data_IF_266314899175
#
_entry.id   IF_266314899175
#
_cell.length_a   1.000
_cell.length_b   1.000
_cell.length_c   1.000
_cell.angle_alpha   90.00
_cell.angle_beta   90.00
_cell.angle_gamma   90.00
#
_symmetry.space_group_name_H-M   'P 1'
#
loop_
_entity.id
_entity.type
_entity.pdbx_description
1 polymer ?
#
# COMPACT_ATOMS: atom_id res chain seq x y z
N UNK A 1 -24.85 20.52 76.13
CA UNK A 1 -24.36 19.38 75.82
C UNK A 1 -24.52 19.84 74.23
N UNK A 2 -23.90 19.00 73.61
CA UNK A 2 -23.50 19.54 72.07
C UNK A 2 -24.85 18.88 71.09
N UNK A 3 -25.12 19.33 70.09
CA UNK A 3 -25.31 18.80 68.72
C UNK A 3 -25.90 18.79 67.53
N UNK A 4 -25.05 19.25 66.71
CA UNK A 4 -24.74 19.91 65.30
C UNK A 4 -25.35 19.14 64.23
N UNK A 5 -25.87 20.46 63.38
CA UNK A 5 -26.98 19.85 62.41
C UNK A 5 -25.71 19.44 61.00
N UNK A 6 -25.90 18.73 60.38
CA UNK A 6 -25.44 17.97 59.18
C UNK A 6 -24.68 19.07 58.07
N UNK A 7 -23.71 18.83 57.87
CA UNK A 7 -23.67 19.55 56.54
C UNK A 7 -24.37 18.45 55.21
N UNK A 8 -25.21 19.30 54.11
CA UNK A 8 -25.20 18.40 52.79
C UNK A 8 -24.25 18.14 52.26
N UNK A 9 -24.22 16.88 51.80
CA UNK A 9 -22.82 16.04 51.57
C UNK A 9 -23.22 17.09 49.25
N UNK A 10 -22.43 17.32 48.95
CA UNK A 10 -22.02 17.35 47.67
C UNK A 10 -21.69 15.73 47.23
N UNK A 11 -23.35 15.22 45.87
CA UNK A 11 -23.08 14.04 45.59
C UNK A 11 -21.43 14.10 44.43
N UNK A 12 -20.97 12.83 44.31
CA UNK A 12 -19.29 13.10 43.61
C UNK A 12 -20.22 13.82 42.23
N UNK A 13 -18.57 13.82 41.93
CA UNK A 13 -18.74 14.87 40.49
C UNK A 13 -19.00 13.02 39.19
N UNK A 14 -19.15 13.77 38.20
CA UNK A 14 -19.37 12.70 37.27
C UNK A 14 -18.09 12.23 36.83
N UNK A 15 -18.07 11.18 37.61
CA UNK A 15 -16.45 10.44 36.76
C UNK A 15 -16.00 10.62 35.34
N UNK A 16 -14.91 10.93 35.05
CA UNK A 16 -14.41 11.06 33.28
C UNK A 16 -14.63 9.88 33.00
N UNK A 17 -15.40 9.30 32.07
CA UNK A 17 -15.63 8.44 31.33
C UNK A 17 -13.93 7.79 30.75
N UNK A 18 -13.86 6.36 31.81
CA UNK A 18 -12.58 6.00 31.30
C UNK A 18 -12.17 5.59 29.75
N UNK A 19 -10.93 6.25 29.43
CA UNK A 19 -10.37 5.61 28.19
C UNK A 19 -10.41 4.30 27.98
N UNK A 20 -11.04 3.60 26.84
CA UNK A 20 -11.26 2.07 26.60
C UNK A 20 -9.46 1.66 26.93
N UNK A 21 -8.96 1.09 28.24
CA UNK A 21 -8.54 0.29 27.68
C UNK A 21 -8.58 -1.60 27.68
N UNK A 22 -8.79 -1.97 26.55
CA UNK A 22 -9.23 -3.21 26.63
C UNK A 22 -7.98 -4.54 27.77
N UNK A 23 -8.82 -5.03 27.96
CA UNK A 23 -7.30 -6.28 28.57
C UNK A 23 -6.88 -6.94 27.86
N UNK A 24 -5.61 -7.86 28.11
CA UNK A 24 -4.78 -8.28 27.21
C UNK A 24 -5.81 -9.37 26.46
N UNK A 25 -6.28 -9.22 25.33
CA UNK A 25 -7.03 -10.62 25.21
C UNK A 25 -8.15 -10.43 24.02
N UNK A 26 -9.19 -9.43 24.40
CA UNK A 26 -10.27 -8.84 23.77
C UNK A 26 -10.17 -7.97 22.82
N UNK A 27 -9.44 -8.49 21.67
CA UNK A 27 -9.56 -7.25 20.24
C UNK A 27 -11.31 -7.39 20.38
N UNK A 28 -11.72 -6.33 20.99
CA UNK A 28 -12.83 -5.97 19.93
C UNK A 28 -13.24 -5.04 19.32
N UNK A 29 -13.26 -5.31 18.09
CA UNK A 29 -13.19 -5.04 16.76
C UNK A 29 -13.92 -3.02 16.83
N UNK A 30 -13.11 -2.06 17.18
CA UNK A 30 -14.21 -0.75 17.35
C UNK A 30 -15.07 -0.56 15.45
N UNK A 31 -16.10 -0.75 15.83
CA UNK A 31 -17.35 -0.80 15.06
C UNK A 31 -16.73 0.72 14.53
N UNK A 32 -15.99 0.84 13.18
CA UNK A 32 -16.03 1.71 12.19
C UNK A 32 -16.98 2.26 12.42
N UNK A 33 -17.08 3.87 12.73
CA UNK A 33 -17.64 4.88 12.62
C UNK A 33 -17.67 5.38 10.89
N UNK A 34 -18.50 4.50 10.15
CA UNK A 34 -18.59 5.01 8.73
C UNK A 34 -18.88 6.34 8.87
N UNK A 35 -18.14 7.45 8.35
CA UNK A 35 -18.12 8.39 8.41
C UNK A 35 -19.17 8.49 6.42
N UNK A 36 -20.26 9.34 6.90
CA UNK A 36 -20.77 9.48 5.26
C UNK A 36 -20.13 10.60 4.80
N UNK A 37 -20.36 10.57 3.14
CA UNK A 37 -19.72 11.12 1.90
C UNK A 37 -19.80 12.72 2.83
N UNK A 38 -21.20 13.29 3.20
CA UNK A 38 -21.33 14.57 3.78
C UNK A 38 -20.22 15.01 4.86
N UNK A 39 -20.50 14.08 6.15
CA UNK A 39 -19.47 14.21 7.27
C UNK A 39 -18.22 14.77 6.79
N UNK A 40 -17.42 13.33 5.74
CA UNK A 40 -15.82 13.38 4.97
C UNK A 40 -15.65 14.87 4.49
N UNK A 41 -16.95 15.39 3.90
CA UNK A 41 -16.87 16.78 3.44
C UNK A 41 -16.63 17.56 4.30
N UNK A 42 -17.32 17.79 5.22
CA UNK A 42 -17.26 18.54 6.49
C UNK A 42 -16.22 18.59 7.24
N UNK A 43 -15.33 17.35 7.69
CA UNK A 43 -14.35 17.24 7.84
C UNK A 43 -12.85 17.51 7.08
N UNK A 44 -13.16 17.77 5.83
CA UNK A 44 -12.23 17.92 4.83
C UNK A 44 -12.38 19.30 4.94
N UNK A 45 -13.70 20.04 4.97
CA UNK A 45 -13.39 21.87 5.17
C UNK A 45 -13.31 22.36 6.50
N UNK A 46 -13.12 21.70 7.42
CA UNK A 46 -12.58 22.08 8.39
C UNK A 46 -10.69 21.93 8.93
N UNK A 47 -10.47 20.44 8.34
CA UNK A 47 -8.79 20.48 8.45
C UNK A 47 -8.38 19.65 7.19
N UNK A 48 -6.90 19.82 6.95
CA UNK A 48 -6.57 18.62 5.69
C UNK A 48 -6.68 17.41 5.97
N UNK A 49 -7.57 16.59 5.20
CA UNK A 49 -7.75 14.76 5.56
C UNK A 49 -6.75 14.48 5.26
N UNK A 50 -5.25 13.83 6.19
CA UNK A 50 -4.54 12.88 5.69
C UNK A 50 -5.43 11.31 6.06
N UNK A 51 -5.11 10.58 5.17
CA UNK A 51 -5.24 9.16 5.23
C UNK A 51 -4.45 8.44 5.57
N UNK A 52 -4.64 7.58 6.32
CA UNK A 52 -4.04 5.98 6.65
C UNK A 52 -3.79 4.83 6.22
N UNK A 53 -3.23 4.03 5.91
CA UNK A 53 -3.21 2.59 5.03
C UNK A 53 -2.07 1.55 6.06
N UNK A 54 -1.98 0.40 5.51
CA UNK A 54 -1.48 -0.68 5.77
C UNK A 54 -0.23 -0.83 4.28
N UNK A 55 0.86 -1.53 4.39
CA UNK A 55 1.96 -2.09 3.01
C UNK A 55 1.26 -3.16 2.69
N UNK A 56 0.85 -4.02 3.53
CA UNK A 56 -0.25 -5.13 2.72
C UNK A 56 0.36 -6.63 3.54
N UNK A 57 1.33 -7.10 3.80
CA UNK A 57 1.53 -7.98 4.79
C UNK A 57 0.83 -7.79 6.14
N UNK A 58 0.55 -8.64 6.54
CA UNK A 58 -0.17 -9.00 7.97
C UNK A 58 0.22 -9.86 8.69
N UNK A 59 0.63 -10.42 9.95
CA UNK A 59 1.05 -11.93 10.50
C UNK A 59 -0.29 -12.11 10.62
N UNK A 60 0.14 -13.78 11.38
CA UNK A 60 -1.19 -14.75 11.09
C UNK A 60 -1.50 -15.72 10.02
N UNK A 61 -2.70 -16.35 10.45
CA UNK A 61 -2.95 -17.60 9.19
C UNK A 61 -4.14 -17.00 8.72
N UNK A 62 -4.73 -16.46 9.94
CA UNK A 62 -6.82 -16.24 10.08
C UNK A 62 -6.63 -15.17 8.91
N UNK A 63 -7.09 -15.54 7.32
CA UNK A 63 -7.47 -14.13 6.82
C UNK A 63 -8.64 -12.84 7.36
N UNK A 64 -10.08 -13.95 8.10
CA UNK A 64 -11.18 -13.21 8.43
C UNK A 64 -10.69 -12.37 9.70
N UNK A 65 -9.50 -12.94 10.43
CA UNK A 65 -9.05 -12.45 11.62
C UNK A 65 -8.63 -11.37 10.93
N UNK A 66 -7.46 -11.20 10.55
CA UNK A 66 -6.86 -10.54 9.80
C UNK A 66 -7.48 -8.74 9.16
N UNK A 67 -8.41 -9.33 8.44
CA UNK A 67 -9.71 -8.02 8.17
C UNK A 67 -10.29 -7.64 9.05
N UNK A 68 -10.78 -8.18 10.32
CA UNK A 68 -11.07 -7.81 11.23
C UNK A 68 -10.42 -6.69 12.06
N UNK A 69 -9.17 -7.10 12.13
CA UNK A 69 -8.48 -6.36 12.65
C UNK A 69 -7.80 -4.72 12.22
N UNK A 70 -7.55 -5.27 10.43
CA UNK A 70 -7.40 -4.22 9.52
C UNK A 70 -8.19 -2.94 8.99
N UNK A 71 -9.54 -3.58 9.42
CA UNK A 71 -10.92 -3.15 8.82
C UNK A 71 -11.53 -1.91 10.02
N UNK A 72 -11.02 -2.51 11.58
CA UNK A 72 -11.47 -1.86 12.74
C UNK A 72 -10.44 -0.68 12.94
N UNK A 73 -9.33 -0.63 12.42
CA UNK A 73 -8.70 0.37 12.62
C UNK A 73 -8.38 1.55 11.20
N UNK A 74 -8.68 0.98 10.62
CA UNK A 74 -8.97 2.04 8.73
C UNK A 74 -9.95 1.92 8.38
N UNK A 75 -10.80 1.82 9.51
CA UNK A 75 -12.27 2.45 9.03
C UNK A 75 -12.21 4.37 8.40
N UNK A 76 -13.20 4.66 7.67
CA UNK A 76 -13.41 6.15 7.34
C UNK A 76 -12.88 7.06 7.86
N UNK A 77 -11.47 8.09 7.37
CA UNK A 77 -11.33 8.21 5.88
C UNK A 77 -10.60 7.36 5.34
N UNK A 78 -9.51 6.32 5.78
CA UNK A 78 -8.72 5.79 5.79
C UNK A 78 -8.63 5.12 4.71
N UNK A 79 -7.65 4.27 3.98
CA UNK A 79 -8.14 2.69 3.18
C UNK A 79 -7.62 1.78 3.85
N UNK A 80 -8.96 1.02 3.86
CA UNK A 80 -8.33 -0.63 4.65
C UNK A 80 -7.98 -1.64 2.81
N UNK A 81 -7.30 -2.08 3.45
CA UNK A 81 -6.99 -3.76 2.22
C UNK A 81 -6.83 -4.70 2.66
N UNK A 82 -6.74 -5.80 1.14
CA UNK A 82 -6.91 -6.58 1.33
C UNK A 82 -5.38 -7.97 1.84
N UNK A 83 -5.32 -7.74 2.95
CA UNK A 83 -4.21 -8.92 3.73
C UNK A 83 -2.96 -9.42 2.76
N UNK A 84 -2.21 -9.77 2.88
CA UNK A 84 -1.49 -10.98 2.76
C UNK A 84 -0.57 -11.63 3.76
N UNK A 85 -1.02 -12.84 4.01
CA UNK A 85 -0.49 -13.55 5.20
C UNK A 85 0.85 -14.37 4.94
N UNK A 86 1.85 -13.73 4.84
CA UNK A 86 3.36 -14.60 4.79
C UNK A 86 2.93 -15.76 5.55
N UNK A 87 2.70 -16.26 6.63
CA UNK A 87 2.90 -17.47 7.86
C UNK A 87 2.14 -18.39 7.03
N UNK A 88 1.32 -18.22 5.87
CA UNK A 88 0.71 -19.44 4.86
C UNK A 88 1.18 -20.20 3.95
N UNK A 89 2.29 -19.55 3.74
CA UNK A 89 3.47 -20.48 2.46
C UNK A 89 3.27 -18.85 1.12
N UNK A 90 3.76 -19.70 0.20
CA UNK A 90 4.40 -19.08 -1.05
C UNK A 90 2.90 -18.75 -1.46
N UNK A 91 1.73 -19.32 -1.16
CA UNK A 91 0.25 -19.12 -1.73
C UNK A 91 -0.02 -17.38 -1.39
N UNK A 92 0.15 -17.35 -0.40
CA UNK A 92 -0.46 -15.98 0.37
C UNK A 92 0.68 -14.80 0.06
N UNK A 93 1.98 -14.96 -1.07
CA UNK A 93 2.64 -13.90 -1.70
C UNK A 93 1.81 -13.27 -2.27
N UNK A 94 2.31 -11.81 -2.76
CA UNK A 94 1.97 -11.02 -3.80
C UNK A 94 2.34 -11.50 -5.15
N UNK A 95 3.20 -12.00 -5.09
CA UNK A 95 4.10 -13.01 -5.95
C UNK A 95 2.85 -14.18 -6.81
N UNK A 96 2.46 -14.83 -5.84
CA UNK A 96 1.32 -15.87 -6.15
C UNK A 96 0.17 -15.00 -6.64
N UNK A 97 -0.28 -14.12 -5.62
CA UNK A 97 -1.88 -13.79 -5.69
C UNK A 97 -1.82 -13.07 -7.80
N UNK A 98 -0.28 -11.89 -7.88
CA UNK A 98 -0.37 -11.31 -9.84
C UNK A 98 -0.58 -12.69 -10.40
N UNK A 99 0.16 -13.81 -10.35
CA UNK A 99 0.22 -14.80 -11.13
C UNK A 99 -1.02 -15.72 -11.01
N UNK A 100 -1.96 -15.40 -10.26
CA UNK A 100 -3.09 -16.27 -10.30
C UNK A 100 -3.99 -14.94 -11.21
N UNK A 101 -3.81 -13.94 -11.26
CA UNK A 101 -4.84 -13.03 -11.84
C UNK A 101 -4.09 -12.98 -13.72
N UNK A 102 -3.24 -13.35 -13.87
CA UNK A 102 -2.37 -13.77 -15.34
C UNK A 102 -3.23 -15.05 -16.01
N UNK A 103 -4.44 -14.46 -17.34
CA UNK A 103 -4.64 -15.40 -18.02
C UNK A 103 -4.31 -16.00 -19.62
N UNK A 104 -4.10 -17.37 -19.73
CA UNK A 104 -3.88 -17.82 -20.72
C UNK A 104 -2.48 -18.50 -20.66
N UNK A 105 -2.16 -18.22 -19.64
CA UNK A 105 -0.50 -18.66 -19.10
C UNK A 105 -0.09 -19.22 -18.00
N UNK A 106 0.15 -20.49 -17.93
CA UNK A 106 -0.21 -21.37 -16.49
C UNK A 106 1.86 -21.16 -15.79
N UNK A 107 1.37 -21.17 -14.65
CA UNK A 107 2.80 -21.50 -13.85
C UNK A 107 3.37 -22.65 -12.79
N UNK A 108 4.28 -22.70 -12.66
CA UNK A 108 4.52 -23.85 -12.06
C UNK A 108 5.54 -23.75 -10.65
N UNK A 109 5.77 -24.33 -9.26
CA UNK A 109 6.30 -23.89 -8.89
C UNK A 109 7.96 -24.78 -8.69
N UNK A 110 9.15 -23.83 -8.81
CA UNK A 110 10.25 -24.65 -8.94
C UNK A 110 11.13 -24.43 -7.36
N UNK A 111 12.18 -25.43 -7.01
CA UNK A 111 12.89 -24.80 -5.81
C UNK A 111 13.71 -23.36 -6.27
N UNK A 112 13.85 -22.53 -7.65
CA UNK A 112 14.36 -21.38 -7.78
C UNK A 112 13.53 -20.34 -7.78
N UNK A 113 12.24 -20.54 -7.95
CA UNK A 113 10.95 -19.53 -7.99
C UNK A 113 9.42 -19.97 -9.00
N UNK A 114 9.02 -18.92 -9.49
CA UNK A 114 7.78 -19.54 -10.29
C UNK A 114 8.61 -19.31 -11.93
N UNK A 115 7.83 -20.49 -12.30
CA UNK A 115 8.02 -21.19 -13.90
C UNK A 115 7.00 -20.82 -14.61
N UNK A 116 7.25 -20.25 -15.75
CA UNK A 116 5.85 -20.15 -17.08
C UNK A 116 6.41 -21.60 -17.31
N UNK A 117 4.66 -22.13 -17.99
CA UNK A 117 4.68 -23.46 -18.47
C UNK A 117 3.53 -22.78 -19.59
N UNK A 118 3.57 -24.13 -20.61
CA UNK A 118 2.50 -23.77 -21.57
C UNK A 118 1.13 -24.62 -20.81
N UNK A 119 0.33 -24.05 -21.61
CA UNK A 119 -1.15 -24.42 -20.55
C UNK A 119 -2.06 -25.84 -21.11
N UNK A 120 -0.73 -26.34 -21.81
CA UNK A 120 -1.69 -27.99 -22.41
C UNK A 120 -1.12 -28.34 -21.47
N UNK A 121 -0.28 -28.51 -19.89
CA UNK A 121 0.36 -29.59 -19.30
C UNK A 121 -0.44 -29.85 -18.18
N UNK A 122 0.48 -30.84 -17.38
CA UNK A 122 0.45 -30.84 -16.26
C UNK A 122 0.81 -29.73 -14.85
N UNK A 123 1.43 -28.84 -15.68
CA UNK A 123 2.33 -28.18 -14.55
C UNK A 123 1.50 -27.24 -14.38
N UNK A 124 0.43 -26.86 -14.24
CA UNK A 124 -0.64 -25.84 -13.50
C UNK A 124 -1.56 -26.01 -12.55
N UNK A 125 -0.76 -26.93 -11.79
CA UNK A 125 -1.37 -26.95 -10.56
C UNK A 125 -0.55 -25.90 -9.41
N UNK A 126 0.11 -25.45 -9.26
CA UNK A 126 0.81 -24.38 -8.08
C UNK A 126 -0.20 -23.13 -8.73
N UNK A 127 -0.24 -22.82 -10.09
CA UNK A 127 -0.78 -21.45 -10.54
C UNK A 127 -2.31 -21.59 -10.17
N UNK A 128 -3.22 -22.73 -10.37
CA UNK A 128 -4.67 -23.34 -9.97
C UNK A 128 -4.87 -23.33 -8.45
N UNK A 129 -3.66 -23.69 -7.51
CA UNK A 129 -3.64 -23.34 -6.05
C UNK A 129 -3.56 -21.92 -5.62
N UNK A 130 -3.35 -20.78 -6.52
CA UNK A 130 -2.96 -19.83 -6.16
C UNK A 130 -4.01 -19.38 -6.71
N UNK A 131 -4.93 -19.29 -7.63
CA UNK A 131 -6.39 -18.79 -8.31
C UNK A 131 -7.17 -19.39 -7.30
N UNK A 132 -7.29 -20.61 -6.62
CA UNK A 132 -7.96 -21.24 -5.42
C UNK A 132 -8.28 -20.31 -4.38
N UNK A 133 -7.23 -19.75 -4.07
CA UNK A 133 -6.61 -19.10 -2.81
C UNK A 133 -7.06 -17.79 -2.99
N UNK A 134 -6.85 -16.73 -4.31
CA UNK A 134 -7.39 -15.99 -4.25
C UNK A 134 -8.83 -15.72 -4.60
N UNK A 135 -9.37 -16.79 -5.02
CA UNK A 135 -10.85 -16.89 -5.14
C UNK A 135 -11.29 -16.81 -3.29
N UNK A 136 -10.42 -17.66 -2.62
CA UNK A 136 -11.16 -18.25 -1.06
C UNK A 136 -11.19 -16.70 -0.35
N UNK A 137 -10.18 -15.79 -0.54
CA UNK A 137 -9.84 -14.61 -0.61
C UNK A 137 -11.07 -13.83 -0.67
N UNK A 138 -10.98 -13.90 -1.65
CA UNK A 138 -12.60 -12.92 -2.05
C UNK A 138 -13.74 -13.18 -1.59
N UNK A 139 -13.93 -14.69 -1.35
CA UNK A 139 -15.21 -15.34 -0.60
C UNK A 139 -15.27 -14.87 0.39
N UNK A 140 -14.35 -15.28 1.40
CA UNK A 140 -14.36 -14.77 2.81
C UNK A 140 -14.16 -12.82 3.11
N UNK A 141 -13.71 -12.13 2.04
CA UNK A 141 -14.14 -10.74 1.87
C UNK A 141 -15.68 -11.02 1.63
N UNK A 142 -16.29 -11.61 0.97
CA UNK A 142 -17.81 -11.46 0.69
C UNK A 142 -18.39 -11.23 1.78
N UNK A 143 -18.73 -12.75 2.68
CA UNK A 143 -19.15 -13.51 3.78
C UNK A 143 -18.70 -12.53 4.65
N UNK A 144 -17.90 -11.82 4.76
CA UNK A 144 -17.47 -10.81 5.95
C UNK A 144 -18.21 -9.48 5.96
N UNK A 145 -17.99 -8.91 4.42
CA UNK A 145 -18.96 -7.69 3.99
C UNK A 145 -20.58 -7.78 4.50
N UNK A 146 -21.31 -9.36 3.95
CA UNK A 146 -22.28 -9.88 3.91
C UNK A 146 -23.08 -9.84 5.56
N UNK A 147 -21.78 -10.14 5.90
CA UNK A 147 -22.50 -10.38 7.64
C UNK A 147 -22.53 -8.94 8.69
N UNK A 148 -21.73 -7.99 8.02
CA UNK A 148 -21.99 -6.56 8.62
C UNK A 148 -23.22 -6.21 7.99
N UNK A 149 -23.79 -6.54 6.72
CA UNK A 149 -25.05 -5.61 6.88
C UNK A 149 -26.35 -6.57 7.05
N UNK A 150 -26.36 -7.88 7.34
CA UNK A 150 -26.75 -8.29 8.00
C UNK A 150 -27.39 -7.83 9.44
N UNK A 151 -26.67 -7.85 9.95
CA UNK A 151 -26.35 -7.29 11.49
C UNK A 151 -26.81 -5.95 11.76
N UNK A 152 -26.85 -4.93 10.47
CA UNK A 152 -27.27 -3.81 10.78
C UNK A 152 -28.62 -3.79 9.56
N UNK A 153 -29.67 -3.79 10.12
CA UNK A 153 -30.88 -3.22 9.78
C UNK A 153 -30.96 -1.76 9.66
N UNK A 154 -31.19 -1.53 8.29
CA UNK A 154 -31.45 0.14 7.73
C UNK A 154 -29.99 0.53 7.69
N UNK A 155 -28.97 0.66 6.19
CA UNK A 155 -29.01 2.05 5.62
C UNK A 155 -29.06 1.68 4.14
N UNK A 156 -30.20 1.26 3.35
CA UNK A 156 -29.82 1.27 1.72
C UNK A 156 -28.59 2.76 1.74
N UNK A 157 -27.88 2.83 1.37
CA UNK A 157 -27.27 3.84 0.56
C UNK A 157 -27.87 3.93 -0.91
N UNK A 158 -28.75 4.85 -0.46
CA UNK A 158 -30.03 5.53 -2.06
C UNK A 158 -29.55 6.72 -1.70
N UNK A 159 -28.43 6.84 -2.43
CA UNK A 159 -27.91 7.97 -2.70
C UNK A 159 -26.99 8.11 -3.62
N UNK A 160 -27.19 8.22 -4.98
CA UNK A 160 -26.95 8.63 -6.67
C UNK A 160 -25.37 9.15 -6.38
N UNK A 161 -24.64 9.56 -5.41
CA UNK A 161 -23.19 9.96 -5.27
C UNK A 161 -22.31 8.74 -5.65
N UNK A 162 -22.05 9.31 -6.51
CA UNK A 162 -20.46 8.57 -7.48
C UNK A 162 -19.29 8.28 -5.97
N UNK A 163 -19.38 7.50 -5.12
CA UNK A 163 -17.73 7.36 -4.58
C UNK A 163 -16.64 7.58 -5.48
N UNK A 164 -15.94 8.82 -4.94
CA UNK A 164 -14.74 9.31 -5.95
C UNK A 164 -13.35 8.88 -4.97
N UNK A 165 -13.60 8.07 -3.92
CA UNK A 165 -12.08 7.06 -3.77
C UNK A 165 -12.38 5.91 -3.38
N UNK A 166 -11.17 5.68 -2.96
CA UNK A 166 -11.17 4.26 -2.94
C UNK A 166 -11.54 3.61 -1.85
N UNK A 167 -12.37 2.76 -2.06
CA UNK A 167 -13.14 1.63 -1.04
C UNK A 167 -12.29 1.14 -0.05
N UNK A 168 -11.32 -0.27 -0.72
CA UNK A 168 -10.67 -0.91 -0.65
C UNK A 168 -9.42 -0.78 -1.71
N UNK A 169 -8.16 -1.31 -1.05
CA UNK A 169 -7.05 -1.44 -1.59
C UNK A 169 -6.84 -3.03 -1.41
N UNK A 170 -6.16 -3.80 -2.67
CA UNK A 170 -5.53 -4.31 -3.03
C UNK A 170 -3.90 -4.62 -3.71
N UNK A 171 -2.90 -4.96 -2.70
CA UNK A 171 -1.74 -5.31 -3.57
C UNK A 171 -1.18 -6.34 -4.09
N UNK A 172 -0.62 -5.90 -5.48
CA UNK A 172 0.15 -7.11 -6.58
C UNK A 172 1.71 -6.41 -6.60
N UNK A 173 2.12 -7.48 -6.91
CA UNK A 173 3.49 -7.52 -7.64
C UNK A 173 3.59 -6.96 -8.98
N UNK A 174 4.62 -5.59 -8.78
CA UNK A 174 4.71 -4.96 -10.15
C UNK A 174 4.93 -5.40 -11.38
N UNK A 175 4.80 -5.33 -12.87
CA UNK A 175 4.99 -6.24 -13.78
C UNK A 175 6.51 -6.29 -14.23
N UNK A 176 7.37 -5.12 -13.46
CA UNK A 176 8.89 -5.58 -13.81
C UNK A 176 9.43 -6.37 -13.13
N UNK A 177 8.95 -6.33 -11.27
CA UNK A 177 9.49 -7.21 -10.85
C UNK A 177 9.06 -8.40 -10.88
N UNK A 178 8.08 -8.71 -11.59
CA UNK A 178 7.16 -9.89 -11.92
C UNK A 178 8.00 -10.47 -13.04
N UNK A 179 8.22 -10.09 -14.00
CA UNK A 179 9.00 -10.35 -14.83
C UNK A 179 10.67 -10.85 -14.29
N UNK A 180 11.21 -9.97 -13.82
CA UNK A 180 12.74 -9.81 -12.57
C UNK A 180 12.38 -11.60 -11.79
N UNK A 181 11.27 -11.88 -11.43
CA UNK A 181 11.02 -12.86 -11.03
C UNK A 181 10.64 -14.16 -11.21
N UNK A 182 9.97 -14.62 -12.21
CA UNK A 182 9.32 -15.19 -13.23
C UNK A 182 10.77 -15.73 -14.02
N UNK A 183 10.51 -16.89 -13.95
CA UNK A 183 11.49 -18.21 -15.11
C UNK A 183 10.44 -18.25 -16.15
N UNK A 184 11.47 -18.83 -17.09
CA UNK A 184 11.05 -18.97 -18.67
C UNK A 184 11.09 -20.74 -18.59
N UNK A 185 10.48 -21.58 -19.47
CA UNK A 185 11.21 -23.46 -19.35
C UNK A 185 12.30 -23.21 -19.57
N UNK A 186 13.01 -22.62 -20.13
CA UNK A 186 14.73 -22.56 -20.51
C UNK A 186 15.18 -22.46 -19.37
N UNK A 187 14.66 -21.59 -18.04
CA UNK A 187 15.18 -21.67 -16.52
C UNK A 187 16.17 -19.81 -16.92
N UNK A 188 15.59 -19.41 -18.24
CA UNK A 188 16.37 -17.80 -18.33
C UNK A 188 15.25 -17.15 -17.01
N UNK A 189 15.24 -15.72 -17.20
CA UNK A 189 14.12 -15.24 -16.17
C UNK A 189 13.38 -14.33 -17.33
N UNK A 190 12.30 -14.32 -17.57
CA UNK A 190 11.44 -13.63 -18.11
C UNK A 190 11.90 -12.32 -18.64
N UNK A 191 12.45 -11.25 -17.80
CA UNK A 191 12.75 -10.00 -17.83
C UNK A 191 13.91 -10.01 -19.05
N UNK A 192 14.67 -11.05 -19.24
CA UNK A 192 15.77 -11.28 -20.44
C UNK A 192 15.48 -11.09 -21.72
N UNK A 193 13.39 -11.67 -21.69
CA UNK A 193 13.50 -11.58 -23.31
C UNK A 193 11.73 -10.98 -22.89
N UNK A 194 12.21 -9.72 -24.48
CA UNK A 194 11.31 -8.56 -24.42
C UNK A 194 10.00 -9.55 -25.15
N UNK A 195 9.87 -10.68 -25.71
CA UNK A 195 8.67 -11.34 -26.05
C UNK A 195 8.12 -12.03 -24.88
N UNK A 196 8.51 -13.20 -24.11
CA UNK A 196 8.07 -13.31 -22.97
C UNK A 196 7.82 -12.31 -21.96
N UNK A 197 8.40 -11.40 -21.72
CA UNK A 197 7.91 -9.79 -20.47
C UNK A 197 6.76 -9.30 -21.10
N UNK A 198 6.51 -9.09 -22.68
CA UNK A 198 5.73 -8.39 -22.97
C UNK A 198 4.11 -9.47 -23.01
N UNK A 199 4.61 -10.87 -23.38
CA UNK A 199 3.38 -11.93 -22.92
C UNK A 199 2.59 -11.99 -21.48
N UNK A 200 3.74 -12.15 -20.75
CA UNK A 200 3.30 -11.84 -19.24
C UNK A 200 2.82 -10.96 -18.43
N UNK A 201 3.04 -9.75 -19.47
CA UNK A 201 1.98 -8.52 -19.48
C UNK A 201 1.01 -8.53 -19.96
N UNK A 202 0.45 -8.87 -20.87
CA UNK A 202 -0.91 -9.18 -21.91
C UNK A 202 -1.01 -9.92 -21.32
N UNK A 203 -1.09 -11.22 -20.56
CA UNK A 203 -2.02 -11.82 -20.09
C UNK A 203 -2.07 -11.36 -18.41
N UNK A 204 -1.46 -10.66 -17.58
CA UNK A 204 -1.51 -10.27 -16.22
C UNK A 204 -2.89 -8.89 -16.70
N UNK A 205 -2.74 -8.06 -17.56
CA UNK A 205 -3.76 -7.11 -17.77
C UNK A 205 -5.38 -7.91 -18.63
N UNK A 206 -5.00 -8.78 -19.32
CA UNK A 206 -6.16 -9.69 -19.92
C UNK A 206 -7.19 -10.07 -18.77
N UNK A 207 -6.46 -10.59 -17.63
CA UNK A 207 -6.95 -11.61 -16.96
C UNK A 207 -7.16 -10.63 -15.49
N UNK A 208 -7.30 -9.60 -15.28
CA UNK A 208 -7.10 -8.07 -14.44
C UNK A 208 -8.95 -7.66 -14.11
N UNK A 209 -9.65 -8.18 -15.40
CA UNK A 209 -11.21 -7.30 -15.58
C UNK A 209 -11.67 -8.82 -14.97
N UNK A 210 -11.86 -9.93 -14.98
CA UNK A 210 -12.65 -11.13 -14.31
C UNK A 210 -12.32 -10.58 -12.86
N UNK A 211 -11.12 -10.75 -12.17
CA UNK A 211 -10.61 -10.35 -10.99
C UNK A 211 -11.56 -9.50 -10.45
N UNK A 212 -11.10 -8.41 -10.47
CA UNK A 212 -11.55 -6.56 -10.01
C UNK A 212 -13.33 -6.69 -10.22
N UNK A 213 -13.88 -7.53 -11.32
CA UNK A 213 -15.55 -7.78 -10.77
C UNK A 213 -15.89 -8.76 -9.75
N UNK A 214 -15.17 -9.80 -9.99
CA UNK A 214 -15.37 -10.24 -8.25
C UNK A 214 -15.09 -9.61 -7.10
N UNK A 215 -13.90 -9.06 -7.11
CA UNK A 215 -13.57 -8.18 -5.78
C UNK A 215 -14.58 -6.78 -5.08
N UNK A 216 -15.28 -6.49 -6.74
CA UNK A 216 -16.20 -5.15 -6.32
C UNK A 216 -17.56 -6.11 -5.70
N UNK A 217 -18.18 -6.96 -6.29
CA UNK A 217 -19.18 -8.29 -6.25
C UNK A 217 -19.03 -8.38 -4.34
N UNK A 218 -18.21 -8.74 -4.53
CA UNK A 218 -17.34 -8.98 -2.76
C UNK A 218 -17.78 -7.42 -1.90
N UNK A 219 -16.88 -6.82 -2.32
CA UNK A 219 -17.20 -5.71 -1.09
C UNK A 219 -18.44 -4.70 -1.46
N UNK A 220 -19.36 -5.39 -2.17
CA UNK A 220 -20.79 -4.99 -2.40
C UNK A 220 -20.92 -3.58 -3.20
N UNK A 221 -19.94 -3.21 -3.65
CA UNK A 221 -19.57 -2.16 -4.04
C UNK A 221 -19.43 -1.85 -5.67
N UNK A 222 -20.18 -1.84 -6.75
CA UNK A 222 -20.15 -2.00 -7.79
C UNK A 222 -19.64 -1.19 -8.46
N UNK A 223 -19.63 0.40 -8.03
CA UNK A 223 -19.13 1.49 -9.26
C UNK A 223 -17.95 2.13 -8.15
N UNK A 224 -17.75 1.76 -6.43
CA UNK A 224 -16.81 1.85 -6.04
C UNK A 224 -15.34 1.97 -6.54
N UNK A 225 -14.23 2.99 -7.05
CA UNK A 225 -13.04 2.74 -7.36
C UNK A 225 -12.51 2.18 -6.60
N UNK A 226 -11.33 0.94 -6.85
CA UNK A 226 -10.81 0.01 -5.73
C UNK A 226 -9.08 0.65 -6.36
N UNK A 227 -8.10 0.64 -5.22
CA UNK A 227 -6.47 0.80 -4.97
C UNK A 227 -5.93 -0.28 -5.44
N UNK A 228 -5.23 0.03 -6.25
CA UNK A 228 -4.71 -1.53 -6.07
C UNK A 228 -2.73 -0.79 -6.33
N UNK A 229 -2.06 -1.65 -5.10
CA UNK A 229 -1.24 -0.79 -4.94
C UNK A 229 0.48 -2.06 -5.69
N UNK A 230 1.26 -1.78 -6.63
CA UNK A 230 2.12 -2.88 -7.74
C UNK A 230 3.41 -2.23 -6.75
N UNK A 231 3.96 -3.15 -6.45
CA UNK A 231 5.18 -3.27 -5.62
C UNK A 231 6.25 -3.77 -6.97
N UNK A 232 7.22 -3.10 -6.79
CA UNK A 232 8.99 -3.14 -7.56
C UNK A 232 9.70 -3.22 -6.76
N UNK A 233 9.52 -4.02 -5.69
CA UNK A 233 10.61 -4.53 -5.55
C UNK A 233 12.13 -4.98 -5.99
N UNK A 234 12.32 -5.42 -6.79
CA UNK A 234 13.62 -5.85 -7.81
C UNK A 234 13.83 -4.78 -8.37
N UNK A 235 13.24 -3.12 -8.85
CA UNK A 235 13.30 -1.65 -9.10
C UNK A 235 14.27 -1.33 -9.26
N UNK A 236 15.10 -1.22 -8.17
CA UNK A 236 16.72 -0.68 -7.94
C UNK A 236 17.75 -1.67 -8.81
N UNK A 237 17.15 -3.13 -8.40
CA UNK A 237 18.33 -4.02 -9.19
C UNK A 237 18.40 -4.16 -10.95
N UNK A 238 17.30 -3.65 -11.38
CA UNK A 238 16.60 -3.48 -12.80
C UNK A 238 17.68 -2.25 -13.28
N UNK A 239 17.54 -1.10 -12.52
CA UNK A 239 18.17 -0.25 -12.99
C UNK A 239 19.33 -0.52 -13.03
N UNK A 240 19.83 -0.81 -11.73
CA UNK A 240 21.31 -1.56 -11.91
C UNK A 240 21.80 -2.16 -12.97
N UNK A 241 21.11 -3.15 -13.56
CA UNK A 241 21.62 -3.99 -14.45
C UNK A 241 22.13 -5.13 -13.50
N UNK A 242 22.39 -5.55 -11.72
CA UNK A 242 22.63 -6.40 -10.81
C UNK A 242 22.09 -7.41 -10.62
N UNK A 243 20.66 -7.63 -11.47
CA UNK A 243 19.97 -9.33 -11.70
C UNK A 243 20.97 -10.40 -11.53
N UNK A 244 21.43 -11.28 -11.03
CA UNK A 244 22.10 -12.67 -11.88
C UNK A 244 21.11 -13.09 -12.58
N UNK A 245 22.03 -13.58 -14.11
CA UNK A 245 21.51 -15.01 -14.95
C UNK A 245 21.21 -16.20 -13.92
N UNK A 246 20.83 -16.90 -14.70
CA UNK A 246 20.45 -18.25 -13.97
C UNK A 246 22.16 -18.91 -13.70
N UNK A 247 22.62 -18.78 -14.30
CA UNK A 247 24.43 -19.11 -15.00
C UNK A 247 25.41 -18.52 -13.74
N UNK A 248 24.83 -17.36 -13.08
CA UNK A 248 25.26 -17.09 -12.35
C UNK A 248 26.60 -15.64 -12.64
N UNK A 249 26.88 -15.91 -14.08
CA UNK A 249 28.52 -15.62 -14.78
C UNK A 249 28.06 -14.25 -15.18
N UNK A 250 26.63 -14.05 -15.79
CA UNK A 250 26.26 -12.22 -16.11
C UNK A 250 25.10 -12.21 -15.17
N UNK A 251 25.03 -10.66 -15.17
CA UNK A 251 23.88 -10.04 -14.98
C UNK A 251 22.54 -9.47 -16.17
N UNK A 252 21.53 -9.41 -15.92
CA UNK A 252 20.80 -8.88 -16.52
C UNK A 252 21.47 -6.83 -17.28
N UNK A 253 21.19 -7.43 -18.63
CA UNK A 253 21.04 -5.76 -18.63
C UNK A 253 20.03 -4.85 -17.75
N UNK A 254 20.60 -3.56 -17.53
CA UNK A 254 19.82 -2.19 -17.04
C UNK A 254 18.70 -1.80 -17.95
N UNK A 255 17.38 -2.13 -17.09
CA UNK A 255 16.01 -1.70 -17.58
C UNK A 255 16.39 -0.28 -18.72
N UNK A 256 16.28 0.05 -19.67
CA UNK A 256 16.12 1.31 -20.24
C UNK A 256 14.85 2.04 -19.59
N UNK A 257 14.97 3.49 -19.51
CA UNK A 257 13.76 4.68 -19.30
C UNK A 257 12.99 4.50 -20.08
N UNK A 258 12.62 3.93 -21.63
CA UNK A 258 11.70 3.98 -22.43
C UNK A 258 10.86 2.59 -21.88
N UNK A 259 11.49 1.73 -21.46
CA UNK A 259 10.91 -0.07 -20.83
C UNK A 259 9.88 -0.07 -20.04
N UNK A 260 10.51 0.73 -19.16
CA UNK A 260 9.15 0.72 -17.60
C UNK A 260 8.07 1.89 -17.95
N UNK A 261 8.39 3.02 -18.69
CA UNK A 261 7.47 4.16 -18.75
C UNK A 261 6.56 3.17 -19.64
N UNK A 262 6.99 2.75 -20.80
CA UNK A 262 5.57 1.79 -21.65
C UNK A 262 5.00 0.64 -20.53
N UNK A 263 5.51 0.19 -19.72
CA UNK A 263 5.22 -0.79 -19.30
C UNK A 263 4.10 -0.60 -18.20
N UNK A 264 4.15 1.02 -17.69
CA UNK A 264 3.15 0.98 -16.62
C UNK A 264 2.87 2.45 -17.17
N UNK A 265 2.68 2.91 -18.50
CA UNK A 265 1.34 3.37 -19.37
C UNK A 265 0.84 2.67 -19.47
N UNK A 266 0.64 1.34 -20.21
CA UNK A 266 -0.08 0.14 -20.82
C UNK A 266 -1.06 -0.14 -18.81
N UNK A 267 -0.15 -0.37 -17.82
CA UNK A 267 -0.73 -0.90 -17.24
C UNK A 267 -1.88 0.01 -16.33
N UNK A 268 -1.40 1.47 -16.51
CA UNK A 268 -2.06 2.66 -15.99
C UNK A 268 -3.40 2.80 -17.21
N UNK A 269 -3.40 2.42 -18.07
CA UNK A 269 -4.82 2.65 -19.51
C UNK A 269 -5.65 1.25 -18.83
N UNK A 270 -5.07 0.11 -19.24
CA UNK A 270 -6.33 -1.01 -18.17
C UNK A 270 -6.55 -0.63 -16.82
N UNK A 271 -5.93 -0.07 -15.72
CA UNK A 271 -6.32 0.23 -14.76
C UNK A 271 -7.56 1.40 -14.77
N UNK A 272 -7.37 2.48 -15.43
CA UNK A 272 -7.99 3.58 -16.17
C UNK A 272 -9.56 3.28 -16.44
N UNK A 273 -9.41 1.56 -17.80
CA UNK A 273 -10.95 1.39 -18.10
C UNK A 273 -11.14 0.49 -16.87
N UNK A 274 -10.78 -0.11 -15.71
CA UNK A 274 -11.31 -0.93 -14.83
C UNK A 274 -11.93 0.14 -13.87
N UNK A 275 -11.73 1.38 -13.59
CA UNK A 275 -12.21 2.14 -12.55
C UNK A 275 -11.05 2.14 -11.10
N UNK A 276 -9.89 1.94 -11.66
CA UNK A 276 -8.86 1.94 -10.47
C UNK A 276 -8.06 2.74 -10.52
N UNK A 277 -7.74 2.92 -8.99
CA UNK A 277 -6.55 3.99 -8.95
C UNK A 277 -5.46 2.92 -8.55
N UNK A 278 -4.22 3.17 -9.59
CA UNK A 278 -3.08 2.94 -9.44
C UNK A 278 -2.46 3.79 -8.36
N UNK A 279 -1.59 2.93 -7.29
CA UNK A 279 -0.48 3.01 -6.31
C UNK A 279 0.83 2.65 -6.43
N UNK A 280 1.64 3.10 -6.90
CA UNK A 280 3.01 2.46 -7.65
C UNK A 280 4.03 2.34 -6.43
N UNK A 281 4.44 1.59 -5.94
CA UNK A 281 5.60 1.35 -4.48
C UNK A 281 6.69 1.09 -5.14
N UNK A 282 7.77 2.29 -5.11
CA UNK A 282 9.10 2.48 -5.88
C UNK A 282 9.85 2.41 -4.28
N UNK A 283 9.34 2.15 -3.13
CA UNK A 283 10.03 1.98 -1.87
C UNK A 283 11.70 1.14 -1.99
N UNK A 284 12.76 2.02 -1.44
CA UNK A 284 13.88 0.84 -1.39
C UNK A 284 13.80 1.35 -2.77
N UNK A 285 13.73 1.82 -3.78
CA UNK A 285 14.60 2.52 -5.20
C UNK A 285 15.17 3.89 -4.87
N UNK A 286 16.55 4.12 -5.34
CA UNK A 286 16.68 5.69 -5.52
C UNK A 286 15.87 6.24 -6.44
N UNK A 287 15.85 7.76 -6.40
CA UNK A 287 14.53 8.67 -6.62
C UNK A 287 16.00 9.81 -7.22
N UNK A 288 16.47 10.56 -8.30
CA UNK A 288 16.87 11.36 -9.11
C UNK A 288 16.66 12.62 -8.20
N UNK A 289 17.94 13.32 -7.69
CA UNK A 289 17.43 14.45 -6.56
C UNK A 289 17.36 15.48 -7.48
N UNK A 290 16.37 16.69 -6.93
CA UNK A 290 16.22 17.62 -7.22
C UNK A 290 17.80 18.44 -7.85
N UNK A 291 18.33 18.58 -6.68
CA UNK A 291 20.28 19.12 -6.89
C UNK A 291 20.88 17.56 -6.73
N UNK A 292 22.27 17.80 -7.70
CA UNK A 292 22.99 17.47 -7.95
C UNK A 292 23.75 17.22 -6.58
N UNK A 293 24.18 16.03 -6.23
CA UNK A 293 25.02 16.00 -4.92
C UNK A 293 26.18 16.27 -5.18
N UNK A 294 27.17 17.17 -4.60
CA UNK A 294 28.27 17.68 -4.72
C UNK A 294 29.53 16.71 -4.21
N UNK A 295 29.01 15.56 -4.37
CA UNK A 295 30.04 14.34 -4.14
C UNK A 295 30.17 13.71 -5.36
N UNK A 296 31.89 13.65 -5.98
CA UNK A 296 32.40 13.36 -6.51
C UNK A 296 32.15 11.70 -7.17
N UNK A 297 31.74 11.30 -6.41
CA UNK A 297 30.98 9.52 -6.62
C UNK A 297 29.68 8.95 -7.93
N UNK A 298 30.61 8.63 -9.06
CA UNK A 298 29.36 8.14 -9.86
C UNK A 298 28.01 7.98 -8.77
N UNK A 299 27.17 8.28 -9.19
CA UNK A 299 26.08 8.01 -8.40
C UNK A 299 25.39 6.94 -9.13
N UNK A 300 25.01 5.89 -8.28
CA UNK A 300 23.82 4.48 -8.96
C UNK A 300 23.16 5.19 -9.73
N UNK A 301 22.05 3.83 -10.42
CA UNK A 301 21.34 4.61 -11.53
C UNK A 301 20.46 5.16 -10.42
N UNK A 302 19.47 5.74 -11.00
CA UNK A 302 18.10 6.80 -10.08
C UNK A 302 16.96 6.84 -11.20
N UNK A 303 15.88 6.73 -10.34
CA UNK A 303 14.33 6.88 -10.89
C UNK A 303 14.41 8.24 -11.61
N UNK A 304 13.80 8.31 -12.35
CA UNK A 304 13.28 9.59 -12.27
C UNK A 304 11.79 10.00 -12.03
N UNK A 305 11.56 10.24 -10.42
CA UNK A 305 10.08 9.59 -10.61
C UNK A 305 8.63 10.62 -10.42
N UNK A 306 9.19 11.77 -11.31
CA UNK A 306 8.06 12.67 -11.65
C UNK A 306 7.49 12.20 -13.29
N UNK A 307 9.23 11.68 -13.92
CA UNK A 307 8.54 12.19 -15.46
C UNK A 307 7.89 10.10 -15.61
N UNK A 308 8.46 9.44 -14.56
CA UNK A 308 7.71 8.46 -14.01
C UNK A 308 6.13 8.46 -14.28
N UNK A 309 6.14 9.50 -13.08
CA UNK A 309 4.51 10.10 -12.50
C UNK A 309 3.78 10.61 -13.63
N UNK A 310 4.27 11.64 -14.72
CA UNK A 310 3.14 12.33 -15.16
C UNK A 310 3.17 11.28 -16.74
N UNK A 311 4.38 9.78 -16.87
CA UNK A 311 3.84 9.13 -17.77
C UNK A 311 2.34 8.28 -17.48
N UNK A 312 2.35 7.78 -16.08
CA UNK A 312 1.16 7.60 -15.53
C UNK A 312 -0.02 8.14 -15.10
N UNK A 313 0.07 8.98 -14.80
CA UNK A 313 -1.18 10.49 -14.90
C UNK A 313 -1.53 10.77 -16.18
N UNK A 314 -0.86 10.65 -17.65
CA UNK A 314 -1.58 10.78 -18.53
C UNK A 314 -2.62 9.70 -18.83
N UNK A 315 -2.19 8.57 -18.76
CA UNK A 315 -3.17 7.19 -19.04
C UNK A 315 -3.88 7.15 -17.83
N UNK A 316 -3.74 7.94 -17.22
CA UNK A 316 -4.71 7.75 -15.58
C UNK A 316 -6.18 8.45 -16.02
N UNK A 317 -7.40 7.84 -14.96
CA UNK A 317 -8.87 8.20 -15.30
C UNK A 317 -8.30 9.88 -14.38
N UNK A 318 -8.80 10.87 -15.00
CA UNK A 318 -8.70 12.21 -14.32
C UNK A 318 -9.09 12.30 -12.95
N UNK A 319 -10.14 11.63 -12.58
CA UNK A 319 -11.15 11.38 -11.11
C UNK A 319 -10.52 10.66 -10.51
N UNK A 320 -9.34 9.79 -10.29
CA UNK A 320 -8.26 8.50 -9.38
C UNK A 320 -6.97 9.13 -10.30
N UNK A 321 -6.23 10.22 -9.46
CA UNK A 321 -5.06 10.72 -9.34
C UNK A 321 -3.69 9.54 -8.94
N UNK A 322 -3.19 9.16 -9.89
CA UNK A 322 -2.04 8.11 -9.36
C UNK A 322 -1.26 8.75 -8.07
N UNK A 323 -1.10 7.52 -7.46
CA UNK A 323 -0.15 7.37 -6.04
C UNK A 323 0.99 6.72 -6.30
N UNK A 324 1.64 7.57 -5.59
CA UNK A 324 3.45 6.76 -5.77
C UNK A 324 3.74 6.57 -4.00
N UNK A 325 4.13 5.42 -3.73
CA UNK A 325 4.39 5.21 -2.12
C UNK A 325 5.80 4.61 -2.51
N UNK A 326 6.82 5.91 -1.60
CA UNK A 326 8.18 6.12 -0.67
C UNK A 326 8.82 6.43 -0.37
N UNK A 327 9.82 5.95 0.77
CA UNK A 327 10.17 6.88 1.84
C UNK A 327 11.24 7.58 1.44
N UNK A 328 11.27 8.75 2.33
CA UNK A 328 12.16 10.14 1.83
C UNK A 328 12.96 9.33 1.88
N UNK A 329 13.75 8.97 3.12
CA UNK A 329 14.96 8.81 3.37
C UNK A 329 15.70 8.17 2.90
N UNK A 330 15.07 6.31 2.37
CA UNK A 330 15.18 5.32 1.48
C UNK A 330 15.41 5.60 -0.03
N UNK A 331 14.50 6.68 -0.33
CA UNK A 331 14.62 7.23 -2.11
C UNK A 331 15.82 7.85 -2.19
N UNK A 332 16.93 7.90 -1.52
CA UNK A 332 17.66 8.85 -1.59
C UNK A 332 19.00 7.50 -2.50
N UNK A 333 19.58 8.10 -3.52
CA UNK A 333 20.77 7.52 -4.51
C UNK A 333 21.29 6.94 -3.96
N UNK A 334 21.92 5.93 -3.69
CA UNK A 334 23.20 4.52 -2.97
C UNK A 334 24.06 5.15 -4.10
N UNK A 335 25.06 5.55 -3.06
CA UNK A 335 26.55 5.48 -3.29
C UNK A 335 27.62 5.75 -1.58
N UNK A 336 29.03 5.42 -2.37
CA UNK A 336 29.78 4.99 -1.26
C UNK A 336 29.94 6.77 -0.60
N UNK A 337 29.80 6.01 0.84
CA UNK A 337 29.40 7.54 1.88
C UNK A 337 28.10 8.17 1.95
N UNK A 338 27.15 7.42 1.83
CA UNK A 338 26.26 8.10 2.81
C UNK A 338 26.16 7.87 4.10
N UNK A 339 26.22 8.82 4.89
CA UNK A 339 26.24 9.38 6.35
C UNK A 339 24.81 8.73 6.55
N UNK A 340 24.62 7.98 7.61
CA UNK A 340 23.25 7.58 7.98
C UNK A 340 22.79 8.65 8.90
N UNK A 341 21.75 9.32 8.06
CA UNK A 341 21.38 10.86 8.95
C UNK A 341 20.23 9.71 10.04
N UNK A 342 19.49 10.62 10.69
CA UNK A 342 18.55 9.93 11.84
C UNK A 342 16.97 9.98 10.64
N UNK A 343 16.21 8.94 10.47
CA UNK A 343 14.96 9.16 9.79
C UNK A 343 14.11 10.32 10.08
N UNK A 344 13.58 11.23 8.77
CA UNK A 344 12.96 12.48 8.67
C UNK A 344 13.57 13.51 9.47
N UNK A 345 15.04 13.47 8.92
CA UNK A 345 15.96 14.66 9.67
C UNK A 345 16.44 15.46 8.47
N UNK A 346 16.42 15.09 7.16
CA UNK A 346 16.95 16.10 6.66
C UNK A 346 15.88 16.03 5.52
N UNK A 347 15.80 17.43 5.65
CA UNK A 347 14.46 18.02 4.34
C UNK A 347 14.80 18.16 2.56
N UNK A 348 16.57 17.67 2.35
CA UNK A 348 16.64 17.31 1.19
C UNK A 348 16.03 15.38 0.66
N UNK A 349 15.70 14.69 1.57
CA UNK A 349 14.68 13.53 1.42
C UNK A 349 13.54 13.76 0.86
N UNK A 350 13.24 14.82 1.40
CA UNK A 350 11.33 15.48 1.08
C UNK A 350 11.35 16.32 -0.21
N UNK A 351 12.12 16.41 -0.92
CA UNK A 351 12.58 17.60 -1.86
C UNK A 351 12.02 16.50 -3.41
N UNK A 352 12.35 15.47 -3.15
CA UNK A 352 11.20 14.90 -4.44
C UNK A 352 10.12 14.41 -4.20
N UNK A 353 9.56 14.88 -2.81
CA UNK A 353 8.11 14.04 -3.04
C UNK A 353 7.32 15.29 -2.68
N UNK A 354 8.08 16.76 -2.35
CA UNK A 354 7.30 18.03 -2.74
C UNK A 354 7.58 17.95 -4.40
N UNK A 355 8.77 17.79 -5.23
CA UNK A 355 8.04 17.98 -6.82
C UNK A 355 6.70 16.93 -6.92
N UNK A 356 6.47 16.21 -6.69
CA UNK A 356 5.68 15.10 -6.48
C UNK A 356 4.47 15.91 -6.33
N UNK A 357 3.97 16.30 -5.32
CA UNK A 357 2.74 16.80 -4.41
C UNK A 357 2.53 18.05 -5.74
N UNK A 358 3.48 19.26 -5.65
CA UNK A 358 3.24 20.25 -6.53
C UNK A 358 2.94 19.91 -7.92
N UNK A 359 3.61 18.51 -8.48
CA UNK A 359 2.84 18.30 -9.95
C UNK A 359 1.26 17.31 -9.74
N UNK A 360 0.89 17.34 -8.68
CA UNK A 360 -0.64 17.07 -8.56
C UNK A 360 -0.61 15.49 -7.82
N UNK A 361 0.74 14.73 -7.99
CA UNK A 361 0.59 13.35 -7.69
C UNK A 361 0.19 12.89 -6.09
N UNK A 362 -0.81 12.12 -5.24
CA UNK A 362 -0.72 11.72 -3.94
C UNK A 362 0.59 10.85 -3.49
N UNK A 363 0.38 11.17 -2.53
CA UNK A 363 1.86 10.45 -2.05
C UNK A 363 1.50 9.77 -0.84
N UNK A 364 2.12 8.48 -0.27
CA UNK A 364 1.63 7.52 0.52
C UNK A 364 3.40 6.98 0.89
N UNK A 365 3.19 7.39 2.13
CA UNK A 365 4.27 8.09 3.10
C UNK A 365 4.65 6.38 4.29
N UNK A 366 5.72 5.66 4.09
CA UNK A 366 5.49 4.19 5.13
C UNK A 366 6.87 4.90 6.09
N UNK A 367 6.25 5.84 6.95
CA UNK A 367 6.86 6.62 7.64
C UNK A 367 6.75 6.36 8.89
N UNK A 368 5.81 5.56 9.94
CA UNK A 368 4.60 5.99 11.12
C UNK A 368 5.77 4.79 11.65
N UNK A 369 6.46 5.23 12.38
CA UNK A 369 7.04 4.35 13.71
C UNK A 369 6.80 4.07 15.48
N UNK A 370 7.26 3.40 15.62
CA UNK A 370 7.00 3.08 17.29
C UNK A 370 6.81 4.04 18.19
N UNK A 371 7.43 5.42 17.71
CA UNK A 371 7.52 6.74 18.39
C UNK A 371 6.42 7.33 18.61
N UNK A 372 6.28 8.13 20.19
CA UNK A 372 4.99 9.11 20.06
C UNK A 372 4.80 9.55 19.27
N UNK A 373 3.19 9.14 19.05
CA UNK A 373 2.30 10.28 18.13
C UNK A 373 2.69 11.54 17.97
N UNK A 374 2.42 12.22 18.63
CA UNK A 374 2.53 13.94 18.70
C UNK A 374 4.09 14.25 18.27
N UNK A 375 5.25 13.73 18.50
CA UNK A 375 6.44 14.24 18.30
C UNK A 375 6.56 13.46 16.68
N UNK A 376 6.53 12.59 16.00
CA UNK A 376 5.83 11.91 15.00
C UNK A 376 5.27 13.01 14.00
N UNK A 377 3.99 13.26 14.20
CA UNK A 377 3.65 14.61 13.53
C UNK A 377 3.55 15.66 13.23
N UNK A 378 4.22 16.46 14.58
CA UNK A 378 4.87 17.45 14.21
C UNK A 378 6.43 17.35 13.21
N UNK A 379 7.16 16.54 13.67
CA UNK A 379 8.42 16.40 12.64
C UNK A 379 8.09 16.66 11.25
N UNK A 380 6.96 15.61 10.98
CA UNK A 380 6.38 15.76 9.33
C UNK A 380 5.70 16.90 8.90
N UNK A 381 4.85 17.78 9.83
CA UNK A 381 4.28 18.63 9.79
C UNK A 381 5.50 19.84 9.56
N UNK A 382 6.98 20.01 10.20
CA UNK A 382 8.04 20.47 9.90
C UNK A 382 8.36 20.57 8.41
N UNK A 383 8.99 19.15 8.38
CA UNK A 383 9.52 18.72 7.08
C UNK A 383 8.62 19.38 5.74
N UNK A 384 7.35 19.05 6.18
CA UNK A 384 6.23 19.08 4.78
C UNK A 384 6.67 21.23 4.74
N UNK A 385 6.64 21.68 5.52
CA UNK A 385 6.79 23.11 5.54
C UNK A 385 8.24 23.71 5.01
N UNK A 386 9.22 23.06 5.42
CA UNK A 386 10.21 23.23 5.08
C UNK A 386 10.96 23.11 3.60
N UNK A 387 10.00 21.99 3.39
CA UNK A 387 10.38 21.94 1.38
C UNK A 387 9.45 22.80 1.09
N UNK A 388 8.77 23.44 1.34
CA UNK A 388 7.91 24.47 0.53
C UNK A 388 6.35 24.45 0.50
N UNK A 389 5.62 23.31 1.05
CA UNK A 389 4.55 22.58 1.06
C UNK A 389 3.78 23.34 1.72
N UNK A 390 2.46 23.46 1.22
CA UNK A 390 1.34 24.45 2.25
C UNK A 390 0.69 23.18 2.71
N UNK A 391 -0.15 23.70 3.75
CA UNK A 391 -1.07 22.71 5.09
C UNK A 391 -1.88 22.01 3.93
N UNK A 392 -2.68 22.70 2.57
CA UNK A 392 -3.94 22.69 2.41
C UNK A 392 -3.14 21.21 1.53
N UNK A 393 -2.22 21.32 1.18
CA UNK A 393 -1.79 20.07 0.17
C UNK A 393 -1.54 18.66 1.28
N UNK A 394 -1.53 18.81 2.60
CA UNK A 394 -1.55 17.40 2.99
C UNK A 394 -2.62 15.85 3.32
N UNK A 395 -3.69 16.75 2.14
CA UNK A 395 -4.64 16.07 1.85
C UNK A 395 -4.35 14.96 0.58
N UNK A 396 -3.21 15.55 -0.12
CA UNK A 396 -2.23 14.98 -0.96
C UNK A 396 -2.01 13.37 -0.61
N UNK A 397 -1.56 13.42 1.01
CA UNK A 397 -0.33 12.65 1.74
C UNK A 397 -1.42 11.95 2.46
N UNK A 398 -0.45 9.95 2.51
CA UNK A 398 -0.98 9.55 2.92
C UNK A 398 -0.22 8.47 4.28
N UNK A 399 -0.51 8.41 5.00
CA UNK A 399 0.72 7.64 6.27
C UNK A 399 0.49 5.78 6.04
N UNK A 400 1.50 5.60 6.21
CA UNK A 400 1.87 4.22 6.27
C UNK A 400 2.96 3.42 7.47
N UNK A 401 2.95 2.34 7.74
CA UNK A 401 3.99 1.74 9.14
C UNK A 401 5.12 1.66 8.26
N UNK A 402 6.00 2.52 8.63
CA UNK A 402 7.29 2.22 8.26
C UNK A 402 7.86 0.38 8.52
N UNK A 403 7.87 -0.62 7.69
CA UNK A 403 8.54 -1.75 7.86
C UNK A 403 9.79 -1.98 7.97
N UNK A 404 10.88 -1.04 7.40
CA UNK A 404 12.02 -0.88 7.09
C UNK A 404 12.86 -1.51 8.85
N UNK A 405 12.26 -1.19 9.98
CA UNK A 405 12.63 -1.62 11.06
C UNK A 405 11.93 -2.88 11.55
N UNK A 406 11.50 -3.72 11.14
CA UNK A 406 10.58 -5.18 10.77
C UNK A 406 11.98 -6.31 11.46
N UNK A 407 11.67 -6.93 12.09
CA UNK A 407 12.88 -8.02 12.04
C UNK A 407 12.85 -9.28 10.73
N UNK A 408 13.98 -10.04 10.78
CA UNK A 408 14.61 -10.30 9.64
C UNK A 408 13.19 -11.19 9.40
N UNK A 409 12.18 -11.67 9.79
CA UNK A 409 11.08 -12.46 9.23
C UNK A 409 10.21 -11.81 8.97
N UNK A 410 10.03 -10.23 8.94
CA UNK A 410 8.82 -9.42 8.32
C UNK A 410 7.78 -9.18 9.30
N UNK A 411 6.43 -9.15 8.60
CA UNK A 411 5.47 -9.42 9.27
C UNK A 411 5.13 -10.66 9.95
N UNK A 412 5.60 -11.80 9.08
CA UNK A 412 5.69 -13.20 10.06
C UNK A 412 6.22 -13.23 10.75
N UNK A 413 6.62 -12.28 11.62
CA UNK A 413 7.59 -12.30 12.96
C UNK A 413 6.38 -11.79 13.80
N UNK A 414 5.94 -11.13 13.34
CA UNK A 414 5.04 -9.97 14.37
C UNK A 414 3.68 -10.96 15.24
N UNK A 415 3.24 -10.34 15.92
CA UNK A 415 2.06 -10.64 17.08
C UNK A 415 0.91 -10.14 16.26
N UNK A 416 -0.39 -10.56 16.27
CA UNK A 416 -1.53 -9.79 15.83
C UNK A 416 -1.99 -8.41 16.48
N UNK A 417 -1.23 -8.47 17.80
CA UNK A 417 -1.49 -7.38 18.38
C UNK A 417 -0.44 -6.22 18.15
N UNK A 418 0.75 -6.67 17.99
CA UNK A 418 1.70 -5.67 17.54
C UNK A 418 1.13 -4.51 16.30
N UNK A 419 0.80 -5.91 14.96
CA UNK A 419 0.69 -5.18 13.66
C UNK A 419 -0.73 -4.40 13.74
N UNK A 420 -1.94 -4.74 14.65
CA UNK A 420 -2.95 -3.92 14.54
C UNK A 420 -2.30 -2.71 15.50
N UNK A 421 -2.03 -2.45 16.69
CA UNK A 421 -0.95 -1.12 17.41
C UNK A 421 -0.39 -0.28 16.58
N UNK A 422 0.29 -1.34 15.78
CA UNK A 422 1.46 -0.34 14.33
C UNK A 422 0.08 0.35 13.46
N UNK A 423 -1.15 -0.23 12.92
CA UNK A 423 -2.10 0.24 12.15
C UNK A 423 -2.65 1.66 13.13
N UNK A 424 -3.48 1.07 14.78
CA UNK A 424 -3.39 2.65 14.99
C UNK A 424 -2.75 3.61 15.34
N UNK A 425 -1.40 3.20 15.46
CA UNK A 425 -0.75 4.79 15.55
C UNK A 425 -0.43 4.74 14.19
N UNK A 426 -0.53 4.67 12.87
CA UNK A 426 -0.30 5.30 11.85
C UNK A 426 -1.63 6.13 12.17
N UNK A 427 -3.02 5.81 12.65
CA UNK A 427 -4.51 6.49 12.15
C UNK A 427 -4.39 7.85 12.93
N UNK A 428 -3.60 7.39 14.07
CA UNK A 428 -3.54 8.76 15.15
C UNK A 428 -2.62 9.58 14.92
N UNK A 429 -1.16 9.08 13.93
CA UNK A 429 -0.18 9.85 13.65
C UNK A 429 -1.46 10.48 12.53
N UNK A 430 -1.93 10.35 10.98
CA UNK A 430 -2.52 11.07 10.18
C UNK A 430 -3.66 11.50 10.73
N UNK A 431 -4.63 11.62 12.01
CA UNK A 431 -5.02 12.60 12.62
C UNK A 431 -4.38 13.76 13.48
N UNK A 432 -3.48 13.64 13.92
CA UNK A 432 -2.73 14.48 14.58
C UNK A 432 -2.00 15.16 13.83
N UNK A 433 -1.56 14.78 12.56
CA UNK A 433 -0.61 15.42 11.63
C UNK A 433 -1.96 16.67 10.62
N UNK A 434 -3.32 15.99 10.44
CA UNK A 434 -4.31 17.14 10.47
C UNK A 434 -4.22 18.09 11.16
N UNK A 435 -4.26 17.82 12.59
CA UNK A 435 -4.44 18.47 13.76
C UNK A 435 -3.62 19.99 13.80
N UNK A 436 -2.35 19.40 13.10
CA UNK A 436 -1.54 20.59 12.79
C UNK A 436 -1.28 21.38 12.09
N UNK A 437 -2.01 21.24 11.19
CA UNK A 437 -2.84 21.99 10.44
C UNK A 437 -3.87 23.38 10.75
N UNK A 438 -4.09 23.24 11.48
CA UNK A 438 -5.19 24.32 12.16
C UNK A 438 -4.67 25.23 13.32
#
# INVERSE_FOLDING_TARGET
>A
MQSSPRRGGRGPAPEPMPQRLLMPGEYRAPEGDELDERELAALAAERPLVRASGTGPFPGTSLAEAMARIEGELGAPHLPYLPQLPATGWKGTATARTLAICEGIAFDGASFGWRMVHSTGRGARESALAEDRLLSDINLLADRVGSRASGRRTSTQTGGERATRPAYKIQLTGPLSLAAQVYLPGGERAMSDAGASRDLLDSFLEGMERWFILLREALQAPTAPLAVQFDEPEFQRLLEGSIPTVSGFRTLPAIEPHVYREAYRRLTERCADLNLQVILNIDGTGVKPLRAPKVSVKPAPSLDALEMFKTMQAAANPALPCALMLHPDRSRPRGAGTLHVPPLSDPRSWEPIAQLVDAGARVWLPVVTEEMVPHQARRLFNLWGEVGLETRQLSSAGLMPDDARLPAGGYASLSLTEATASLARVTECARALGECGV
#
